data_IF_909195869709
#
_entry.id   IF_909195869709
#
_cell.length_a   1.000
_cell.length_b   1.000
_cell.length_c   1.000
_cell.angle_alpha   90.00
_cell.angle_beta   90.00
_cell.angle_gamma   90.00
#
_symmetry.space_group_name_H-M   'P 1'
#
loop_
_entity.id
_entity.type
_entity.pdbx_description
1 polymer ?
#
# COMPACT_ATOMS: atom_id res chain seq x y z
N UNK A 1 78.82 19.81 -12.18
CA UNK A 1 76.90 19.49 -12.98
C UNK A 1 76.30 18.84 -12.07
N UNK A 2 75.99 18.70 -10.75
CA UNK A 2 74.90 17.89 -9.91
C UNK A 2 73.52 18.82 -9.39
N UNK A 3 73.63 20.20 -9.47
CA UNK A 3 72.62 21.24 -8.87
C UNK A 3 71.47 21.48 -9.97
N UNK A 4 71.27 21.05 -11.20
CA UNK A 4 70.08 21.59 -12.11
C UNK A 4 69.09 20.71 -12.14
N UNK A 5 69.81 18.82 -12.38
CA UNK A 5 68.89 17.66 -11.94
C UNK A 5 67.75 17.78 -10.99
N UNK A 6 68.13 18.16 -9.68
CA UNK A 6 67.29 18.27 -8.20
C UNK A 6 66.49 19.28 -8.46
N UNK A 7 66.55 20.58 -9.20
CA UNK A 7 66.02 21.45 -9.52
C UNK A 7 64.61 21.53 -10.18
N UNK A 8 65.04 20.44 -11.56
CA UNK A 8 64.32 20.00 -12.63
C UNK A 8 63.21 18.85 -11.86
N UNK A 9 63.88 18.28 -10.93
CA UNK A 9 62.64 16.88 -10.12
C UNK A 9 61.84 17.59 -8.97
N UNK A 10 62.56 18.82 -8.54
CA UNK A 10 61.40 19.68 -7.59
C UNK A 10 60.48 20.61 -8.12
N UNK A 11 60.62 20.98 -9.39
CA UNK A 11 59.66 21.88 -10.05
C UNK A 11 58.91 20.76 -11.12
N UNK A 12 59.16 19.55 -11.14
CA UNK A 12 58.58 18.90 -11.58
C UNK A 12 57.22 17.90 -10.72
N UNK A 13 58.05 17.82 -9.23
CA UNK A 13 57.00 17.65 -8.60
C UNK A 13 56.00 18.58 -7.94
N UNK A 14 56.23 19.49 -7.77
CA UNK A 14 55.66 20.91 -7.53
C UNK A 14 54.53 20.94 -8.70
N UNK A 15 54.81 21.05 -9.86
CA UNK A 15 53.65 20.67 -11.00
C UNK A 15 52.87 19.82 -10.76
N UNK A 16 53.16 18.46 -10.50
CA UNK A 16 52.36 17.01 -10.18
C UNK A 16 51.84 17.31 -8.90
N UNK A 17 51.89 18.13 -7.97
CA UNK A 17 51.22 18.57 -6.73
C UNK A 17 50.57 19.54 -6.82
N UNK A 18 50.65 20.41 -8.19
CA UNK A 18 49.93 21.85 -8.07
C UNK A 18 48.23 20.79 -9.17
N UNK A 19 48.45 19.83 -9.79
CA UNK A 19 47.48 19.55 -10.59
C UNK A 19 46.80 18.28 -9.72
N UNK A 20 47.04 17.94 -8.66
CA UNK A 20 45.92 17.31 -8.12
C UNK A 20 44.88 17.84 -7.27
N UNK A 21 45.06 19.27 -7.28
CA UNK A 21 44.30 20.84 -6.62
C UNK A 21 42.83 20.70 -6.70
N UNK A 22 42.36 20.35 -7.89
CA UNK A 22 41.29 21.04 -9.11
C UNK A 22 40.40 20.12 -9.58
N UNK A 23 40.20 19.31 -8.72
CA UNK A 23 38.91 18.24 -9.36
C UNK A 23 37.84 18.55 -7.81
N UNK A 24 37.00 19.88 -7.71
CA UNK A 24 36.11 20.22 -6.66
C UNK A 24 35.08 20.19 -7.78
N UNK A 25 35.03 18.98 -8.46
CA UNK A 25 34.08 18.35 -9.54
C UNK A 25 32.24 18.99 -8.49
N UNK A 26 31.64 19.38 -8.68
CA UNK A 26 30.33 20.54 -8.11
C UNK A 26 29.83 18.91 -8.63
N UNK A 27 29.44 18.28 -7.37
CA UNK A 27 28.61 17.52 -6.91
C UNK A 27 27.75 17.30 -7.33
N UNK A 28 27.22 17.40 -9.02
CA UNK A 28 26.26 17.10 -9.55
C UNK A 28 25.43 16.20 -8.88
N UNK A 29 24.19 16.68 -8.45
CA UNK A 29 23.59 15.42 -7.60
C UNK A 29 22.30 14.36 -7.90
N UNK A 30 23.38 13.44 -8.49
CA UNK A 30 22.99 12.31 -9.75
C UNK A 30 21.94 11.73 -9.43
N UNK A 31 20.78 11.86 -9.81
CA UNK A 31 19.66 11.35 -9.19
C UNK A 31 19.97 9.89 -9.80
N UNK A 32 19.75 9.29 -9.04
CA UNK A 32 20.44 7.57 -9.32
C UNK A 32 18.92 6.96 -9.80
N UNK A 33 19.88 6.23 -11.30
CA UNK A 33 18.40 5.43 -11.82
C UNK A 33 17.94 4.56 -11.28
N UNK A 34 17.02 4.05 -11.43
CA UNK A 34 16.12 2.94 -11.38
C UNK A 34 16.65 1.66 -11.67
N UNK A 35 16.34 0.89 -11.02
CA UNK A 35 16.86 -0.46 -11.65
C UNK A 35 16.05 -0.99 -12.55
N UNK A 36 16.90 -1.40 -14.04
CA UNK A 36 16.05 -2.15 -15.00
C UNK A 36 14.63 -3.13 -14.87
N UNK A 37 13.41 -2.71 -15.28
CA UNK A 37 12.36 -3.56 -14.98
C UNK A 37 12.45 -4.87 -15.06
N UNK A 38 13.29 -5.78 -16.01
CA UNK A 38 13.36 -7.08 -15.94
C UNK A 38 14.00 -7.69 -14.59
N UNK A 39 15.13 -6.61 -13.87
CA UNK A 39 15.76 -7.38 -12.99
C UNK A 39 14.59 -6.95 -11.57
N UNK A 40 13.70 -6.00 -11.70
CA UNK A 40 12.93 -5.91 -10.39
C UNK A 40 11.47 -6.97 -10.62
N UNK A 41 11.38 -7.41 -11.56
CA UNK A 41 10.36 -8.58 -11.70
C UNK A 41 11.10 -9.47 -11.80
N UNK A 42 12.29 -10.47 -12.12
CA UNK A 42 12.93 -11.51 -11.51
C UNK A 42 13.00 -11.34 -10.21
N UNK A 43 13.52 -10.23 -9.23
CA UNK A 43 13.70 -10.39 -7.94
C UNK A 43 12.43 -10.41 -7.38
N UNK A 44 10.93 -9.90 -7.70
CA UNK A 44 10.32 -10.10 -6.78
C UNK A 44 9.15 -11.07 -7.24
N UNK A 45 9.82 -11.88 -8.57
CA UNK A 45 9.07 -12.86 -9.33
C UNK A 45 9.50 -14.27 -7.77
N UNK A 46 10.62 -13.82 -7.41
CA UNK A 46 11.62 -15.03 -6.37
C UNK A 46 10.79 -14.36 -4.83
N UNK A 47 10.53 -13.75 -4.89
CA UNK A 47 9.79 -13.47 -3.81
C UNK A 47 8.41 -13.78 -3.40
N UNK A 48 7.34 -13.71 -4.60
CA UNK A 48 5.84 -13.84 -5.08
C UNK A 48 5.87 -15.48 -5.38
N UNK A 49 6.64 -16.21 -5.17
CA UNK A 49 6.43 -17.31 -5.70
C UNK A 49 6.07 -18.03 -4.76
N UNK A 50 4.70 -18.66 -5.82
CA UNK A 50 3.47 -19.36 -4.01
C UNK A 50 1.89 -17.77 -4.50
N UNK A 51 2.28 -16.85 -4.48
CA UNK A 51 1.05 -16.41 -4.59
C UNK A 51 1.14 -14.83 -5.83
N UNK A 52 1.65 -15.04 -6.79
CA UNK A 52 1.36 -14.02 -7.63
C UNK A 52 1.66 -14.73 -9.32
N UNK A 53 1.72 -15.68 -9.39
CA UNK A 53 1.71 -16.64 -10.71
C UNK A 53 0.26 -16.51 -11.44
N UNK A 54 -0.92 -15.91 -10.29
CA UNK A 54 -2.13 -16.18 -10.88
C UNK A 54 -2.37 -14.51 -11.36
N UNK A 55 -1.95 -13.44 -10.85
CA UNK A 55 -2.34 -11.57 -11.89
C UNK A 55 -1.62 -11.27 -13.01
N UNK A 56 -0.79 -12.11 -13.58
CA UNK A 56 -0.49 -12.23 -14.86
C UNK A 56 -2.03 -12.43 -16.04
N UNK A 57 -2.38 -12.65 -15.75
CA UNK A 57 -3.51 -12.95 -16.71
C UNK A 57 -5.13 -12.37 -16.08
N UNK A 58 -5.03 -12.14 -14.90
CA UNK A 58 -6.41 -11.22 -14.22
C UNK A 58 -6.25 -9.90 -14.19
N UNK A 59 -5.29 -9.37 -14.44
CA UNK A 59 -5.58 -7.51 -14.56
C UNK A 59 -6.39 -7.34 -15.63
N UNK A 60 -6.95 -7.44 -16.26
CA UNK A 60 -7.69 -6.58 -17.25
C UNK A 60 -8.90 -5.71 -16.49
N UNK A 61 -8.20 -5.17 -15.18
CA UNK A 61 -9.36 -4.04 -14.95
C UNK A 61 -9.20 -3.26 -15.74
N UNK A 62 -9.82 -2.61 -16.40
CA UNK A 62 -9.93 -1.46 -16.98
C UNK A 62 -10.19 0.07 -16.03
N UNK A 63 -8.55 0.49 -16.23
CA UNK A 63 -8.32 1.72 -15.23
C UNK A 63 -9.61 3.14 -15.13
N UNK A 64 -10.92 2.12 -15.42
CA UNK A 64 -11.95 3.11 -15.49
C UNK A 64 -13.09 3.10 -14.29
N UNK A 65 -12.78 4.34 -13.05
CA UNK A 65 -13.39 4.28 -11.87
C UNK A 65 -15.05 4.44 -12.92
N UNK A 66 -15.36 2.92 -12.72
CA UNK A 66 -16.73 2.94 -13.05
C UNK A 66 -17.37 3.10 -11.65
N UNK A 67 -18.31 4.50 -11.48
CA UNK A 67 -19.22 4.49 -10.46
C UNK A 67 -19.94 3.98 -10.02
N UNK A 68 -19.14 2.58 -9.28
CA UNK A 68 -20.46 1.77 -9.04
C UNK A 68 -20.37 2.42 -7.10
N UNK A 69 -22.08 2.73 -6.80
CA UNK A 69 -22.48 2.94 -5.94
C UNK A 69 -22.83 1.83 -5.00
N UNK A 70 -23.01 1.35 -3.72
CA UNK A 70 -23.92 0.63 -3.55
C UNK A 70 -25.19 0.74 -3.84
N UNK A 71 -25.23 -0.28 -4.69
CA UNK A 71 -26.49 -0.72 -5.09
C UNK A 71 -27.46 -1.26 -4.21
N UNK A 72 -28.73 -1.24 -3.50
CA UNK A 72 -29.47 -2.40 -3.12
C UNK A 72 -29.87 -2.75 -4.19
N UNK A 73 -30.19 -4.27 -4.03
CA UNK A 73 -29.98 -4.54 -5.63
C UNK A 73 -31.40 -4.37 -6.35
N UNK A 74 -31.10 -3.93 -7.59
CA UNK A 74 -32.16 -3.31 -8.43
C UNK A 74 -31.68 -3.42 -10.05
N UNK A 75 -30.21 -2.85 -10.10
CA UNK A 75 -29.98 -2.48 -11.32
C UNK A 75 -28.98 -3.47 -12.18
N UNK A 76 -29.06 -4.73 -11.72
CA UNK A 76 -28.71 -5.49 -12.28
C UNK A 76 -29.66 -5.87 -13.55
N UNK A 77 -29.54 -5.39 -14.70
CA UNK A 77 -30.60 -5.35 -15.84
C UNK A 77 -30.22 -7.00 -16.12
N UNK A 78 -31.21 -6.90 -16.99
CA UNK A 78 -30.95 -8.98 -17.28
C UNK A 78 -30.09 -9.13 -18.14
N UNK A 79 -28.90 -8.40 -17.47
CA UNK A 79 -27.32 -9.41 -18.44
C UNK A 79 -27.27 -11.13 -17.63
N UNK A 80 -27.02 -12.14 -18.60
CA UNK A 80 -27.23 -13.39 -18.18
C UNK A 80 -26.33 -13.43 -16.85
N UNK A 81 -27.33 -13.69 -16.02
CA UNK A 81 -26.98 -14.37 -14.34
C UNK A 81 -25.37 -14.78 -14.12
N UNK A 82 -25.09 -15.67 -15.13
CA UNK A 82 -23.87 -16.67 -15.25
C UNK A 82 -23.00 -15.68 -15.55
N UNK A 83 -22.98 -14.50 -15.85
CA UNK A 83 -21.86 -14.03 -16.40
C UNK A 83 -21.23 -12.60 -15.09
N UNK A 84 -21.47 -12.70 -14.01
CA UNK A 84 -21.65 -11.45 -12.93
C UNK A 84 -20.29 -11.94 -12.04
N UNK A 85 -19.49 -11.03 -11.88
CA UNK A 85 -17.84 -11.81 -11.42
C UNK A 85 -18.73 -11.72 -9.64
N UNK A 86 -17.71 -12.48 -9.27
CA UNK A 86 -18.02 -13.02 -7.77
C UNK A 86 -18.10 -11.40 -6.57
N UNK A 87 -17.23 -10.61 -7.03
CA UNK A 87 -16.74 -9.46 -6.47
C UNK A 87 -18.28 -8.78 -6.30
N UNK A 88 -19.53 -8.59 -7.22
CA UNK A 88 -20.45 -8.00 -7.55
C UNK A 88 -21.59 -8.93 -7.05
N UNK A 89 -21.34 -10.10 -6.65
CA UNK A 89 -22.45 -11.06 -6.27
C UNK A 89 -22.66 -11.28 -4.76
N UNK A 90 -21.38 -10.69 -4.32
CA UNK A 90 -21.04 -10.85 -2.81
C UNK A 90 -22.03 -10.03 -2.03
N UNK A 91 -22.30 -10.72 -0.49
CA UNK A 91 -23.66 -9.74 0.02
C UNK A 91 -22.78 -8.86 0.88
N UNK A 92 -21.20 -8.62 0.75
CA UNK A 92 -20.37 -7.76 0.23
C UNK A 92 -19.60 -6.73 -0.49
N UNK A 93 -20.48 -6.56 -1.38
CA UNK A 93 -19.68 -6.34 -2.42
C UNK A 93 -18.64 -5.37 -2.86
N UNK A 94 -17.72 -5.58 -3.50
CA UNK A 94 -16.15 -4.72 -3.42
C UNK A 94 -15.90 -4.38 -5.17
N UNK A 95 -15.19 -3.30 -5.10
CA UNK A 95 -14.32 -3.25 -6.78
C UNK A 95 -13.03 -2.61 -6.52
N UNK A 96 -12.11 -2.70 -7.23
CA UNK A 96 -10.82 -2.17 -7.27
C UNK A 96 -10.27 -1.63 -7.99
N UNK A 97 -9.55 -0.43 -7.27
CA UNK A 97 -8.50 0.87 -7.62
C UNK A 97 -7.48 0.60 -7.51
N UNK A 98 -6.29 1.35 -8.84
CA UNK A 98 -5.22 0.64 -8.45
C UNK A 98 -4.26 1.80 -8.23
N UNK A 99 -3.82 1.15 -7.10
CA UNK A 99 -2.74 2.06 -6.03
C UNK A 99 -1.56 2.26 -6.76
N UNK A 100 -0.90 3.15 -6.57
CA UNK A 100 0.21 3.50 -7.29
C UNK A 100 0.99 4.32 -6.45
N UNK A 101 2.36 3.55 -6.19
CA UNK A 101 3.24 4.16 -5.83
C UNK A 101 5.06 3.76 -6.57
N UNK A 102 5.59 5.59 -6.29
CA UNK A 102 6.58 5.35 -7.39
C UNK A 102 7.66 4.92 -6.79
N UNK A 103 7.90 5.04 -5.67
CA UNK A 103 9.19 4.48 -4.69
C UNK A 103 8.75 3.07 -4.47
N UNK A 104 8.18 1.86 -5.01
CA UNK A 104 7.84 0.63 -4.89
C UNK A 104 7.77 -0.17 -6.37
N UNK A 105 7.82 -1.44 -6.14
CA UNK A 105 8.06 -2.35 -7.26
C UNK A 105 7.06 -3.72 -6.84
N UNK A 106 5.59 -3.88 -7.18
CA UNK A 106 5.17 -3.22 -8.75
C UNK A 106 4.67 -1.92 -8.34
N UNK A 107 4.62 -0.86 -8.87
CA UNK A 107 4.27 0.86 -8.92
C UNK A 107 2.40 0.47 -8.78
N UNK A 108 2.06 -0.19 -9.26
CA UNK A 108 0.74 -0.61 -9.31
C UNK A 108 0.40 -1.71 -8.57
N UNK A 109 -0.65 -1.41 -7.44
CA UNK A 109 -1.37 -2.59 -7.03
C UNK A 109 -3.03 -2.98 -6.91
N UNK A 110 -3.88 -3.36 -7.34
CA UNK A 110 -4.79 -3.39 -7.23
C UNK A 110 -5.42 -3.54 -5.89
N UNK A 111 -6.26 -2.40 -4.99
CA UNK A 111 -6.32 -2.26 -4.01
C UNK A 111 -8.41 -2.60 -3.85
N UNK A 112 -8.87 -3.54 -3.38
CA UNK A 112 -10.00 -3.95 -2.58
C UNK A 112 -10.80 -2.78 -1.98
N UNK A 113 -12.12 -2.26 -2.51
CA UNK A 113 -12.83 -1.36 -1.64
C UNK A 113 -14.22 -1.17 -1.75
N UNK A 114 -14.62 -1.83 -0.31
CA UNK A 114 -16.18 -2.16 -0.44
C UNK A 114 -17.13 -1.22 -1.15
N UNK A 115 -17.74 -1.37 -1.69
CA UNK A 115 -19.20 -0.62 -1.91
C UNK A 115 -20.28 -0.34 -0.99
N UNK A 116 -20.72 -0.97 -0.10
CA UNK A 116 -21.34 -0.67 0.97
C UNK A 116 -20.96 -0.96 2.43
N UNK A 117 -21.11 0.04 3.33
CA UNK A 117 -21.02 -0.02 4.60
C UNK A 117 -21.74 -1.12 5.26
N UNK A 118 -22.89 -1.54 4.94
CA UNK A 118 -23.26 -2.59 5.32
C UNK A 118 -23.03 -3.56 4.76
N UNK A 119 -24.66 -4.93 4.89
CA UNK A 119 -24.29 -6.05 3.65
C UNK A 119 -25.55 -6.46 3.22
N UNK A 120 -25.50 -6.74 1.92
CA UNK A 120 -26.99 -6.74 1.39
C UNK A 120 -27.53 -8.73 1.68
N UNK A 121 -28.39 -8.20 2.73
CA UNK A 121 -29.04 -9.22 3.26
C UNK A 121 -30.73 -9.57 2.92
N UNK A 122 -30.86 -8.35 2.41
CA UNK A 122 -32.88 -8.03 2.36
C UNK A 122 -33.08 -9.22 1.47
N UNK A 123 -34.16 -9.68 0.79
CA UNK A 123 -34.91 -10.40 -0.21
C UNK A 123 -34.11 -9.92 -1.77
N UNK A 124 -34.67 -8.52 -1.71
CA UNK A 124 -34.58 -7.70 -2.85
C UNK A 124 -32.91 -7.16 -2.50
N UNK A 125 -32.15 -7.47 -2.16
CA UNK A 125 -30.46 -6.88 -1.61
C UNK A 125 -30.53 -6.12 -0.89
N UNK A 126 -31.75 -5.76 -0.05
CA UNK A 126 -31.60 -4.49 0.97
C UNK A 126 -30.00 -4.57 1.40
N UNK A 127 -29.33 -3.55 2.21
CA UNK A 127 -28.14 -3.27 3.17
C UNK A 127 -29.00 -3.15 4.42
N UNK A 128 -28.83 -4.35 5.12
CA UNK A 128 -28.77 -4.17 6.56
C UNK A 128 -27.64 -3.24 7.32
N UNK A 129 -27.89 -2.58 8.04
CA UNK A 129 -27.41 -2.06 9.42
C UNK A 129 -26.90 -2.13 10.42
N UNK A 130 -26.96 -4.02 10.91
CA UNK A 130 -26.73 -4.94 11.77
C UNK A 130 -25.64 -5.26 11.41
N UNK A 131 -24.97 -5.40 10.29
CA UNK A 131 -23.63 -5.85 9.36
C UNK A 131 -22.85 -5.00 8.88
N UNK A 132 -21.50 -4.91 8.57
CA UNK A 132 -20.88 -4.49 7.98
C UNK A 132 -19.93 -5.04 7.19
N UNK A 133 -19.75 -4.36 6.06
CA UNK A 133 -18.69 -5.11 4.91
C UNK A 133 -17.20 -4.31 5.23
N UNK A 134 -16.39 -5.17 5.22
CA UNK A 134 -15.07 -4.71 5.77
C UNK A 134 -13.77 -5.13 5.26
N UNK A 135 -13.07 -4.74 4.29
CA UNK A 135 -11.95 -4.84 3.62
C UNK A 135 -11.20 -6.36 4.12
N UNK A 136 -10.64 -7.06 3.43
CA UNK A 136 -10.23 -8.36 3.91
C UNK A 136 -8.79 -8.30 3.45
N UNK A 137 -7.57 -8.11 4.88
CA UNK A 137 -6.61 -7.64 4.06
C UNK A 137 -5.90 -8.69 4.29
N UNK A 138 -4.55 -8.55 3.39
CA UNK A 138 -3.66 -9.61 3.20
C UNK A 138 -2.13 -9.25 3.08
N UNK A 139 -0.70 -9.51 3.68
CA UNK A 139 0.50 -9.19 3.40
C UNK A 139 0.51 -9.44 1.74
N UNK A 140 0.56 -8.66 1.47
CA UNK A 140 1.60 -8.62 -0.13
C UNK A 140 3.27 -8.05 0.03
N UNK A 141 4.09 -9.39 -0.65
CA UNK A 141 5.73 -9.04 -0.65
C UNK A 141 5.55 -7.70 -1.92
N UNK A 142 6.22 -6.80 -1.97
CA UNK A 142 6.87 -5.77 -2.46
C UNK A 142 8.39 -5.00 -2.35
N UNK A 143 9.05 -4.98 -3.45
CA UNK A 143 10.45 -4.13 -3.32
C UNK A 143 9.97 -2.62 -3.52
N UNK A 144 10.69 -2.12 -2.10
CA UNK A 144 10.50 -0.71 -1.76
C UNK A 144 12.24 -0.21 -2.27
N UNK A 145 11.97 1.26 -2.99
CA UNK A 145 13.11 1.78 -3.17
C UNK A 145 13.72 2.05 -1.55
N UNK A 146 15.10 1.48 -1.48
CA UNK A 146 16.17 1.85 -0.39
C UNK A 146 16.45 3.71 -0.62
N UNK A 147 16.67 4.66 0.21
CA UNK A 147 17.43 5.88 0.11
C UNK A 147 18.93 5.44 -0.12
N UNK A 148 19.45 4.49 -0.64
CA UNK A 148 20.51 4.49 -0.98
C UNK A 148 21.08 4.62 -2.40
N UNK A 149 22.35 4.42 -2.80
CA UNK A 149 22.58 4.20 -4.11
C UNK A 149 23.18 3.29 -4.29
N UNK A 150 23.41 2.31 -5.14
CA UNK A 150 24.56 1.75 -5.89
C UNK A 150 24.94 1.65 -7.43
N UNK A 151 26.26 1.26 -7.16
CA UNK A 151 26.71 1.55 -8.54
C UNK A 151 26.12 2.86 -9.54
N UNK A 152 25.27 3.69 -9.14
CA UNK A 152 24.36 5.06 -9.85
C UNK A 152 23.02 4.45 -10.14
N UNK A 153 22.58 3.15 -9.31
CA UNK A 153 21.54 2.82 -9.25
C UNK A 153 20.65 2.89 -8.32
N UNK A 154 19.76 3.10 -8.05
CA UNK A 154 18.45 2.85 -6.98
C UNK A 154 18.63 1.38 -6.25
N UNK A 155 19.00 1.26 -4.60
CA UNK A 155 18.88 -0.12 -4.48
C UNK A 155 17.16 -0.38 -3.81
N UNK A 156 16.87 -1.65 -3.53
CA UNK A 156 15.82 -2.16 -3.21
C UNK A 156 15.87 -3.27 -2.48
N UNK A 157 14.74 -3.14 -1.40
CA UNK A 157 14.61 -3.94 0.00
C UNK A 157 13.31 -4.89 -0.41
N UNK A 158 13.24 -5.84 0.16
CA UNK A 158 11.97 -6.12 0.87
C UNK A 158 10.95 -5.85 1.49
N UNK A 159 9.85 -5.38 1.46
CA UNK A 159 8.86 -5.39 1.99
C UNK A 159 7.71 -5.79 2.27
N UNK A 160 6.51 -5.93 3.44
CA UNK A 160 5.40 -6.20 3.09
C UNK A 160 4.39 -4.47 3.63
N UNK A 161 3.50 -5.14 2.63
CA UNK A 161 2.07 -4.19 2.75
C UNK A 161 0.86 -4.59 3.08
N UNK A 162 0.21 -4.48 3.33
CA UNK A 162 -1.09 -4.93 3.61
C UNK A 162 -2.15 -4.09 2.86
N UNK A 163 -2.55 -5.16 2.15
CA UNK A 163 -3.95 -5.00 0.64
C UNK A 163 -4.81 -5.68 0.52
N UNK A 164 -6.02 -4.35 0.76
CA UNK A 164 -7.23 -5.54 0.48
C UNK A 164 -7.66 -6.12 -0.42
N UNK A 165 -7.82 -6.84 -0.74
CA UNK A 165 -8.31 -8.49 -1.73
C UNK A 165 -9.68 -8.84 -2.19
N UNK A 166 -10.46 -8.21 -0.99
CA UNK A 166 -11.52 -8.18 -1.10
C UNK A 166 -12.73 -7.73 -0.05
N UNK A 167 -14.01 -7.16 0.35
CA UNK A 167 -14.61 -7.40 1.24
C UNK A 167 -15.58 -8.83 1.84
N UNK A 168 -15.91 -8.64 3.00
CA UNK A 168 -16.19 -9.86 3.74
C UNK A 168 -17.57 -9.19 4.80
N UNK A 169 -18.57 -9.88 5.13
CA UNK A 169 -19.43 -9.16 6.15
C UNK A 169 -19.44 -10.00 7.63
N UNK A 170 -19.48 -8.94 8.29
CA UNK A 170 -19.29 -9.01 10.01
C UNK A 170 -20.80 -8.69 10.56
N UNK A 171 -20.88 -8.72 11.49
CA UNK A 171 -22.20 -8.50 12.17
C UNK A 171 -21.77 -6.97 13.23
N UNK A 172 -22.37 -6.22 13.17
CA UNK A 172 -22.19 -4.69 13.59
C UNK A 172 -21.87 -4.72 15.02
N UNK A 173 -20.62 -4.49 15.67
CA UNK A 173 -20.21 -4.38 17.06
C UNK A 173 -21.65 -3.50 17.68
N UNK A 174 -22.35 -3.50 19.00
CA UNK A 174 -23.32 -2.92 19.65
C UNK A 174 -22.27 -2.35 20.39
N UNK A 175 -21.97 -1.15 20.51
CA UNK A 175 -21.37 -0.41 21.68
C UNK A 175 -21.59 -0.59 22.73
N UNK A 176 -21.02 -1.59 23.72
CA UNK A 176 -21.18 -1.98 25.31
C UNK A 176 -21.58 -0.71 26.17
N UNK A 177 -23.13 -0.86 26.65
CA UNK A 177 -23.34 0.06 27.40
C UNK A 177 -22.97 -0.38 28.29
N UNK A 178 -21.70 0.44 29.10
CA UNK A 178 -20.72 0.51 30.30
C UNK A 178 -22.05 0.98 31.66
N UNK A 179 -21.58 -0.27 32.51
CA UNK A 179 -22.89 0.17 33.98
C UNK A 179 -22.32 1.29 33.88
N UNK A 180 -22.82 2.74 33.79
CA UNK A 180 -22.58 3.92 34.48
C UNK A 180 -23.32 4.19 36.00
N UNK A 181 -22.52 3.57 37.12
CA UNK A 181 -22.97 4.10 38.44
C UNK A 181 -24.67 4.12 38.85
N UNK A 182 -25.20 3.15 39.24
CA UNK A 182 -26.53 3.15 40.07
C UNK A 182 -25.41 2.73 41.45
N UNK A 183 -24.42 3.30 41.70
CA UNK A 183 -24.25 3.58 43.40
C UNK A 183 -23.50 4.93 43.65
N UNK A 184 -25.10 5.48 43.36
CA UNK A 184 -24.99 6.97 44.10
C UNK A 184 -26.26 7.75 45.12
N UNK A 185 -27.16 6.68 44.59
CA UNK A 185 -28.76 7.60 45.37
C UNK A 185 -28.96 6.72 46.57
N UNK A 186 -28.66 5.50 47.02
CA UNK A 186 -28.75 5.11 48.59
C UNK A 186 -28.38 5.33 49.75
N UNK A 187 -27.35 6.56 49.21
CA UNK A 187 -26.52 7.20 50.84
C UNK A 187 -27.33 9.10 50.91
N UNK A 188 -28.26 9.17 49.75
CA UNK A 188 -28.88 10.56 49.95
C UNK A 188 -29.89 10.45 50.86
N UNK A 189 -30.87 9.18 50.95
CA UNK A 189 -31.90 8.95 51.55
C UNK A 189 -31.42 9.06 52.74
N UNK A 190 -30.09 8.36 53.30
CA UNK A 190 -30.49 7.33 54.74
C UNK A 190 -29.99 8.94 55.95
N UNK A 191 -29.51 9.66 54.97
CA UNK A 191 -28.46 11.39 55.84
C UNK A 191 -29.82 12.08 56.09
N UNK A 192 -31.01 11.69 55.43
CA UNK A 192 -32.23 12.97 56.12
C UNK A 192 -33.22 12.34 57.02
N UNK A 193 -32.82 11.60 57.54
CA UNK A 193 -33.84 11.34 58.75
C UNK A 193 -32.77 11.51 60.33
N UNK A 194 -32.24 12.06 60.18
CA UNK A 194 -31.43 12.52 61.46
C UNK A 194 -31.16 14.43 61.48
N UNK A 195 -32.06 14.89 61.61
CA UNK A 195 -32.14 15.66 62.30
C UNK A 195 -33.50 16.43 62.75
#
# INVERSE_FOLDING_TARGET
MHGGDVVVALLLAVVVVVSCAARGGKANRRVCADLPEEILEQRFGRLSVGVLSAFHHTLQLTAEPQNLSCSSAGVLQPVQRSSIPVNLRSLSPWAYRLRHDPARYPRFIPEAYCLCKGCLMGPSGEESQEYRSVPVLVPTAVLRRAGSCVGGRRSYTESYESISVGCTCIPALKPEKSPRRAVQNSNRRTKKVIN
#
